data_IF_378058662186
#
_entry.id   IF_378058662186
#
_cell.length_a   1.000
_cell.length_b   1.000
_cell.length_c   1.000
_cell.angle_alpha   90.00
_cell.angle_beta   90.00
_cell.angle_gamma   90.00
#
_symmetry.space_group_name_H-M   'P 1'
#
loop_
_entity.id
_entity.type
_entity.pdbx_description
1 polymer ?
#
# COMPACT_ATOMS: atom_id res chain seq x y z
N UNK A 1 10.25 -7.63 8.17
CA UNK A 1 10.58 -8.10 7.17
C UNK A 1 11.44 -7.58 6.24
N UNK A 2 10.72 -6.35 5.38
CA UNK A 2 11.61 -6.08 3.89
C UNK A 2 12.97 -5.95 4.23
N UNK A 3 13.09 -5.05 5.76
CA UNK A 3 14.65 -4.63 5.70
C UNK A 3 16.14 -5.56 5.95
N UNK A 4 14.79 -6.95 6.87
CA UNK A 4 15.82 -7.85 6.91
C UNK A 4 16.27 -8.75 5.70
N UNK A 5 15.29 -8.91 4.74
CA UNK A 5 16.00 -9.35 3.38
C UNK A 5 17.05 -8.45 2.70
N UNK A 6 16.25 -7.22 2.71
CA UNK A 6 17.83 -6.11 2.27
C UNK A 6 18.78 -6.64 2.84
N UNK A 7 19.10 -6.43 4.22
CA UNK A 7 19.94 -6.39 4.69
C UNK A 7 20.59 -7.79 3.98
N UNK A 8 20.19 -8.65 4.17
CA UNK A 8 20.84 -9.87 3.30
C UNK A 8 21.28 -9.99 2.65
N UNK A 9 20.24 -9.74 1.26
CA UNK A 9 21.11 -9.46 -0.23
C UNK A 9 22.43 -8.42 -0.12
N UNK A 10 22.04 -7.08 0.88
CA UNK A 10 23.14 -6.12 0.43
C UNK A 10 24.71 -6.97 1.31
N UNK A 11 24.14 -7.96 2.00
CA UNK A 11 25.48 -8.34 2.42
C UNK A 11 25.95 -9.59 1.48
N UNK A 12 25.31 -10.17 0.53
CA UNK A 12 25.47 -10.91 -0.51
C UNK A 12 26.43 -10.49 -1.38
N UNK A 13 25.53 -8.74 -1.92
CA UNK A 13 25.34 -8.52 -3.68
C UNK A 13 26.46 -7.29 -3.01
N UNK A 14 26.72 -7.00 -2.07
CA UNK A 14 27.91 -5.36 -2.15
C UNK A 14 26.50 -4.33 -2.27
N UNK A 15 25.34 -4.30 -2.09
CA UNK A 15 24.27 -3.41 -2.56
C UNK A 15 24.20 -2.62 -1.83
N UNK A 16 23.60 -1.65 -1.80
CA UNK A 16 23.05 -0.97 -0.61
C UNK A 16 21.54 -1.60 -0.24
N UNK A 17 21.31 -1.83 1.05
CA UNK A 17 19.89 -3.16 1.53
C UNK A 17 18.93 -2.27 1.29
N UNK A 18 18.82 -0.78 1.28
CA UNK A 18 18.01 0.26 1.79
C UNK A 18 17.12 0.27 0.07
N UNK A 19 17.99 0.32 -1.46
CA UNK A 19 17.27 0.48 -1.92
C UNK A 19 16.34 -0.95 -2.38
N UNK A 20 17.04 -1.85 -2.39
CA UNK A 20 16.25 -3.65 -2.17
C UNK A 20 14.85 -3.01 -1.30
N UNK A 21 15.12 -2.65 -0.24
CA UNK A 21 13.95 -2.74 0.45
C UNK A 21 12.95 -1.20 0.04
N UNK A 22 13.46 -0.41 -0.48
CA UNK A 22 12.68 0.09 -0.93
C UNK A 22 11.46 -0.24 -2.07
N UNK A 23 12.53 -0.83 -2.93
CA UNK A 23 11.75 -1.61 -4.14
C UNK A 23 10.68 -2.32 -3.94
N UNK A 24 10.73 -3.40 -2.68
CA UNK A 24 9.79 -4.15 -1.72
C UNK A 24 8.82 -4.01 -1.46
N UNK A 25 9.14 -2.79 -0.15
CA UNK A 25 8.00 -1.51 0.52
C UNK A 25 6.97 -0.64 -1.03
N UNK A 26 7.47 -0.84 -1.81
CA UNK A 26 7.11 0.15 -3.08
C UNK A 26 5.72 -0.87 -3.69
N UNK A 27 6.61 -2.36 -4.07
CA UNK A 27 5.40 -3.31 -4.32
C UNK A 27 4.52 -3.50 -3.34
N UNK A 28 4.71 -3.53 -2.17
CA UNK A 28 3.74 -4.25 -1.38
C UNK A 28 2.85 -2.90 -0.63
N UNK A 29 3.05 -1.26 -1.24
CA UNK A 29 2.35 -0.02 -1.24
C UNK A 29 0.93 -0.51 -2.63
N UNK A 30 1.82 -0.87 -3.49
CA UNK A 30 0.72 -0.72 -4.73
C UNK A 30 -0.21 -1.89 -4.49
N UNK A 31 0.01 -2.85 -4.13
CA UNK A 31 -0.95 -3.78 -3.64
C UNK A 31 -1.76 -3.93 -2.38
N UNK A 32 -1.40 -2.83 -1.57
CA UNK A 32 -2.10 -2.89 -0.07
C UNK A 32 -3.18 -1.60 -0.41
N UNK A 33 -3.34 -0.92 -1.47
CA UNK A 33 -4.54 0.20 -2.05
C UNK A 33 -5.70 -0.73 -2.23
N UNK A 34 -6.66 -0.46 -1.30
CA UNK A 34 -7.76 -1.06 -1.64
C UNK A 34 -8.54 -0.67 -2.81
N UNK A 35 -8.61 -0.99 -3.88
CA UNK A 35 -8.96 -0.59 -5.09
C UNK A 35 -10.55 -0.55 -4.66
N UNK A 36 -11.26 -1.49 -4.46
CA UNK A 36 -12.99 -1.75 -4.65
C UNK A 36 -13.00 -0.43 -3.37
N UNK A 37 -12.81 0.25 -2.31
CA UNK A 37 -13.00 1.64 -1.82
C UNK A 37 -13.39 2.67 -2.77
N UNK A 38 -12.36 2.94 -4.07
CA UNK A 38 -12.10 4.02 -3.89
C UNK A 38 -13.29 4.24 -5.54
N UNK A 39 -13.66 2.94 -6.07
CA UNK A 39 -14.80 2.74 -6.84
C UNK A 39 -15.85 2.57 -6.93
N UNK A 40 -16.15 1.85 -5.47
CA UNK A 40 -17.56 1.83 -5.16
C UNK A 40 -18.73 2.77 -5.66
N UNK A 41 -18.36 3.73 -5.38
CA UNK A 41 -19.61 4.63 -5.09
C UNK A 41 -20.11 4.80 -6.89
N UNK A 42 -19.05 4.75 -7.88
CA UNK A 42 -18.95 4.89 -8.81
C UNK A 42 -19.97 3.79 -9.48
N UNK A 43 -19.62 2.82 -9.08
CA UNK A 43 -20.35 1.36 -9.80
C UNK A 43 -21.91 1.48 -9.14
N UNK A 44 -22.00 1.78 -7.92
CA UNK A 44 -23.44 2.06 -6.92
C UNK A 44 -24.09 2.90 -7.97
N UNK A 45 -23.59 4.43 -8.38
CA UNK A 45 -24.38 5.10 -9.04
C UNK A 45 -24.92 4.75 -10.12
N UNK A 46 -23.68 3.98 -11.03
CA UNK A 46 -24.49 3.66 -12.49
C UNK A 46 -25.25 2.24 -12.26
N UNK A 47 -25.34 1.70 -11.16
CA UNK A 47 -26.24 0.51 -11.01
C UNK A 47 -27.60 1.54 -10.71
N UNK A 48 -27.77 1.86 -9.98
CA UNK A 48 -29.05 2.91 -9.58
C UNK A 48 -29.68 3.55 -10.97
N UNK A 49 -29.17 3.98 -11.86
CA UNK A 49 -29.02 4.88 -13.15
C UNK A 49 -29.37 3.92 -13.78
N UNK A 50 -29.64 2.38 -13.98
CA UNK A 50 -30.09 1.42 -14.45
C UNK A 50 -30.73 0.68 -13.76
N UNK A 51 -31.31 0.52 -12.22
CA UNK A 51 -32.03 0.29 -11.32
C UNK A 51 -32.40 0.84 -10.36
N UNK A 52 -33.43 2.04 -10.56
CA UNK A 52 -34.07 2.62 -9.67
C UNK A 52 -34.39 2.09 -8.15
N UNK A 53 -34.70 0.66 -8.10
CA UNK A 53 -34.50 0.24 -6.79
C UNK A 53 -33.67 -0.20 -6.12
N UNK A 54 -32.52 -0.21 -6.58
CA UNK A 54 -31.15 -1.17 -6.33
C UNK A 54 -30.66 -0.11 -5.03
N UNK A 55 -30.43 -0.75 -3.98
CA UNK A 55 -30.27 -0.32 -2.51
C UNK A 55 -28.45 -0.96 -2.05
N UNK A 56 -27.46 -0.52 -2.16
CA UNK A 56 -26.25 -0.74 -2.30
C UNK A 56 -26.48 -1.22 -0.23
N UNK A 57 -26.16 -2.79 -0.35
CA UNK A 57 -25.88 -3.10 0.87
C UNK A 57 -25.00 -2.18 1.63
N UNK A 58 -25.90 -2.08 2.84
CA UNK A 58 -25.39 -1.19 4.26
C UNK A 58 -23.82 -1.45 3.84
N UNK A 59 -22.99 -0.02 3.73
CA UNK A 59 -21.25 -0.23 4.31
C UNK A 59 -21.47 -0.38 5.71
N UNK A 60 -20.98 -1.86 5.94
CA UNK A 60 -20.43 -2.48 7.04
C UNK A 60 -19.21 -1.89 7.00
N UNK A 61 -18.55 -0.63 7.62
CA UNK A 61 -17.43 -0.18 8.07
C UNK A 61 -17.04 -1.54 8.88
N UNK A 62 -16.17 -2.64 8.30
CA UNK A 62 -15.97 -4.10 8.82
C UNK A 62 -14.66 -3.45 9.78
N UNK A 63 -14.56 -3.55 11.00
CA UNK A 63 -13.29 -3.11 11.95
C UNK A 63 -11.86 -3.05 11.55
N UNK A 64 -11.90 -4.26 10.26
CA UNK A 64 -10.94 -4.88 9.40
C UNK A 64 -10.15 -3.25 8.61
N UNK A 65 -10.83 -2.91 8.45
CA UNK A 65 -10.57 -1.38 7.44
C UNK A 65 -9.42 -0.91 8.11
N UNK A 66 -9.77 -0.09 9.67
CA UNK A 66 -8.66 0.35 10.29
C UNK A 66 -7.95 0.12 10.65
N UNK A 67 -7.21 -1.78 10.53
CA UNK A 67 -6.02 -1.89 10.61
C UNK A 67 -5.44 -1.79 9.58
N UNK A 68 -5.92 -2.78 8.28
CA UNK A 68 -5.48 -2.52 6.66
C UNK A 68 -4.94 -0.68 6.41
N UNK A 69 -5.86 0.01 6.67
CA UNK A 69 -5.12 1.88 6.86
C UNK A 69 -4.15 1.83 7.30
N UNK A 70 -3.95 1.72 9.01
CA UNK A 70 -3.19 1.90 9.54
C UNK A 70 -1.62 0.98 9.23
N UNK A 71 -1.99 -0.62 8.63
CA UNK A 71 -0.68 -0.56 7.79
C UNK A 71 -0.35 -0.16 6.52
N UNK A 72 -1.55 0.42 5.60
CA UNK A 72 -0.57 1.12 4.72
C UNK A 72 -0.37 2.47 5.06
N UNK A 73 -0.78 3.07 6.01
CA UNK A 73 0.27 4.33 6.22
C UNK A 73 1.74 4.26 6.83
N UNK A 74 1.77 2.46 7.84
CA UNK A 74 2.65 2.45 8.45
C UNK A 74 3.75 2.17 7.37
N UNK A 75 3.58 1.30 6.11
CA UNK A 75 4.40 0.64 4.64
C UNK A 75 4.38 2.21 4.25
N UNK A 76 3.46 2.79 3.94
CA UNK A 76 4.18 4.74 3.05
C UNK A 76 4.70 5.13 4.12
N UNK A 77 4.76 5.12 5.24
CA UNK A 77 6.32 5.86 6.10
C UNK A 77 7.64 5.18 6.07
N UNK A 78 7.42 3.82 5.86
CA UNK A 78 9.00 3.36 5.30
C UNK A 78 9.21 3.35 4.52
N UNK A 79 8.73 3.36 3.07
CA UNK A 79 8.77 3.68 2.04
C UNK A 79 9.75 4.70 2.17
N UNK A 80 9.28 6.15 2.31
CA UNK A 80 9.53 7.41 2.60
C UNK A 80 11.09 7.65 2.82
N UNK A 81 11.24 6.85 4.44
CA UNK A 81 12.21 7.11 5.40
C UNK A 81 13.60 5.91 4.63
N UNK A 82 13.36 4.95 3.77
CA UNK A 82 14.26 4.44 3.11
C UNK A 82 14.51 4.88 1.84
N UNK A 83 13.58 5.90 1.39
CA UNK A 83 14.17 6.78 -0.22
C UNK A 83 15.13 7.84 0.26
N UNK A 84 14.22 8.21 1.70
CA UNK A 84 15.44 9.82 2.30
C UNK A 84 17.02 8.86 2.64
N UNK A 85 17.35 7.80 3.07
CA UNK A 85 18.24 7.29 3.28
C UNK A 85 18.96 7.01 2.22
N UNK A 86 18.22 6.63 1.40
CA UNK A 86 18.92 6.50 0.01
C UNK A 86 19.62 7.43 -0.89
N UNK A 87 18.65 8.83 -0.68
CA UNK A 87 18.61 9.94 -1.40
C UNK A 87 19.96 10.50 -0.89
N UNK A 88 20.11 10.38 0.55
CA UNK A 88 21.29 11.10 1.60
C UNK A 88 22.52 10.26 1.28
N UNK A 89 22.26 8.99 0.87
CA UNK A 89 23.55 8.32 0.13
C UNK A 89 24.07 8.08 -1.03
N UNK A 90 23.63 8.75 -1.43
CA UNK A 90 23.91 9.38 -3.24
C UNK A 90 24.20 10.94 -3.64
N UNK A 91 24.06 11.56 -3.04
CA UNK A 91 24.11 12.96 -2.63
C UNK A 91 25.97 13.29 -1.78
#
# INVERSE_FOLDING_TARGET
MPMIIGLIVGYIFDFNPFIFAAIIYGVMFIFMIPSDSFFSSSVDYQTKTLNPTFRPAKFEMKTDSLESTINVIVVFLALIICLIIVYYQYV
#
